data_IF_225963820876
#
_entry.id   IF_225963820876
#
_cell.length_a   1.000
_cell.length_b   1.000
_cell.length_c   1.000
_cell.angle_alpha   90.00
_cell.angle_beta   90.00
_cell.angle_gamma   90.00
#
_symmetry.space_group_name_H-M   'P 1'
#
loop_
_entity.id
_entity.type
_entity.pdbx_description
1 polymer ?
#
# COMPACT_ATOMS: atom_id res chain seq x y z
N UNK A 1 -28.33 -8.27 -6.72
CA UNK A 1 -28.13 -7.29 -7.79
C UNK A 1 -26.60 -6.87 -7.87
N UNK A 2 -26.28 -7.65 -8.78
CA UNK A 2 -24.38 -8.52 -8.97
C UNK A 2 -23.98 -7.01 -9.65
N UNK A 3 -22.90 -6.56 -8.96
CA UNK A 3 -21.59 -5.38 -9.25
C UNK A 3 -21.10 -6.20 -10.31
N UNK A 4 -20.96 -5.84 -11.98
CA UNK A 4 -20.27 -6.65 -12.84
C UNK A 4 -18.91 -5.55 -12.73
N UNK A 5 -17.87 -6.32 -12.47
CA UNK A 5 -16.53 -5.58 -12.12
C UNK A 5 -16.39 -5.44 -13.71
N UNK A 6 -15.98 -4.26 -14.30
CA UNK A 6 -15.14 -3.54 -15.34
C UNK A 6 -13.60 -4.05 -15.36
N UNK A 7 -13.15 -4.96 -16.15
CA UNK A 7 -11.80 -5.32 -15.83
C UNK A 7 -11.28 -4.29 -17.10
N UNK A 8 -9.88 -3.61 -15.77
CA UNK A 8 -8.86 -2.45 -16.92
C UNK A 8 -8.22 -3.80 -17.88
N UNK A 9 -7.94 -2.77 -18.73
CA UNK A 9 -6.95 -3.11 -19.71
C UNK A 9 -5.26 -2.81 -19.43
N UNK A 10 -4.08 -2.99 -19.77
CA UNK A 10 -3.01 -2.58 -18.89
C UNK A 10 -2.12 -1.29 -20.04
N UNK A 11 -1.66 -0.36 -19.76
CA UNK A 11 -0.79 0.14 -20.20
C UNK A 11 0.00 1.35 -18.99
N UNK A 12 1.26 0.40 -18.02
CA UNK A 12 2.10 1.47 -17.55
C UNK A 12 1.88 2.44 -16.78
N UNK A 13 1.12 2.77 -16.30
CA UNK A 13 0.54 4.03 -15.67
C UNK A 13 -0.72 4.13 -14.43
N UNK A 14 -0.36 2.92 -13.53
CA UNK A 14 -0.60 2.93 -11.56
C UNK A 14 0.31 3.75 -11.27
N UNK A 15 -0.42 4.79 -11.44
CA UNK A 15 -0.17 5.91 -9.89
C UNK A 15 -0.45 5.58 -8.78
N UNK A 16 0.37 6.42 -7.53
CA UNK A 16 0.06 6.31 -6.44
C UNK A 16 -0.92 6.29 -5.93
N UNK A 17 -1.36 5.81 -5.12
CA UNK A 17 -3.22 5.83 -4.15
C UNK A 17 -3.02 7.33 -3.18
N UNK A 18 -3.63 7.71 -2.86
CA UNK A 18 -4.05 8.66 -1.85
C UNK A 18 -5.40 8.60 -1.57
N UNK A 19 -5.71 9.13 -0.43
CA UNK A 19 -7.01 8.48 0.02
C UNK A 19 -6.98 8.76 1.37
N UNK A 20 -8.10 8.35 1.61
CA UNK A 20 -8.73 8.60 3.26
C UNK A 20 -9.42 7.05 4.13
N UNK A 21 -8.46 6.10 4.90
CA UNK A 21 -9.03 4.92 5.57
C UNK A 21 -10.39 5.30 5.75
N UNK A 22 -10.58 3.86 5.70
CA UNK A 22 -12.10 3.47 5.54
C UNK A 22 -13.42 4.60 4.58
N UNK A 23 -12.73 5.06 4.04
CA UNK A 23 -13.92 5.96 3.11
C UNK A 23 -13.40 5.55 1.52
N UNK A 24 -14.16 5.85 1.16
CA UNK A 24 -14.28 5.66 -0.32
C UNK A 24 -13.40 7.08 -1.44
N UNK A 25 -12.76 7.98 -0.95
CA UNK A 25 -12.62 9.12 -1.48
C UNK A 25 -10.72 8.37 -1.74
N UNK A 26 -10.68 8.67 -3.01
CA UNK A 26 -9.35 7.82 -3.51
C UNK A 26 -8.79 8.66 -4.74
N UNK A 27 -7.92 9.27 -4.65
CA UNK A 27 -7.07 9.59 -6.49
C UNK A 27 -5.63 8.82 -6.84
N UNK A 28 -5.90 8.27 -7.80
CA UNK A 28 -4.35 8.14 -8.00
C UNK A 28 -3.53 9.45 -9.26
N UNK A 29 -1.98 9.46 -8.34
CA UNK A 29 -1.23 10.27 -8.60
C UNK A 29 -0.22 9.97 -9.44
N UNK A 30 -0.16 9.82 -11.06
CA UNK A 30 0.85 9.67 -12.12
C UNK A 30 2.44 9.80 -11.77
N UNK A 31 3.42 8.93 -12.27
CA UNK A 31 4.84 9.96 -12.19
C UNK A 31 5.21 11.36 -11.94
N UNK A 32 4.31 12.04 -12.82
CA UNK A 32 4.53 13.19 -12.88
C UNK A 32 3.69 14.19 -11.92
N UNK A 33 2.64 13.54 -11.36
CA UNK A 33 2.06 14.50 -10.12
C UNK A 33 0.95 14.88 -10.52
N UNK A 34 0.05 14.24 -11.96
CA UNK A 34 -1.34 14.53 -12.53
C UNK A 34 -2.07 13.30 -11.40
N UNK A 35 -3.21 14.29 -11.25
CA UNK A 35 -4.61 13.59 -9.93
C UNK A 35 -5.88 13.21 -10.78
N UNK A 36 -5.93 11.78 -10.70
CA UNK A 36 -7.30 11.24 -10.99
C UNK A 36 -8.11 11.20 -9.76
N UNK A 37 -9.52 11.31 -9.26
CA UNK A 37 -10.12 10.60 -8.40
C UNK A 37 -10.64 9.28 -9.02
N UNK A 38 -11.10 8.36 -8.13
CA UNK A 38 -11.42 6.92 -8.88
C UNK A 38 -12.91 6.91 -8.97
N UNK A 39 -13.47 7.44 -8.37
CA UNK A 39 -15.16 7.91 -9.16
C UNK A 39 -15.39 8.51 -9.92
N UNK A 40 -14.18 9.17 -10.38
CA UNK A 40 -14.01 9.70 -12.08
C UNK A 40 -12.84 9.44 -12.71
N UNK A 41 -12.97 8.17 -12.59
CA UNK A 41 -11.53 7.54 -13.42
C UNK A 41 -11.97 7.67 -15.27
N UNK A 42 -13.13 7.78 -15.57
CA UNK A 42 -13.93 8.13 -17.10
C UNK A 42 -13.19 9.88 -17.06
N UNK A 43 -13.05 10.64 -16.37
CA UNK A 43 -12.45 11.83 -16.79
C UNK A 43 -11.41 12.42 -16.76
N UNK A 44 -11.30 13.51 -17.20
CA UNK A 44 -9.73 13.89 -17.19
C UNK A 44 -9.02 14.28 -16.14
N UNK A 45 -7.11 13.61 -15.78
CA UNK A 45 -6.67 13.77 -14.58
C UNK A 45 -6.84 15.17 -14.36
N UNK A 46 -6.81 16.17 -13.55
CA UNK A 46 -5.76 17.56 -13.08
C UNK A 46 -4.61 17.31 -13.37
N UNK A 47 -4.04 17.80 -14.63
CA UNK A 47 -2.70 18.55 -14.52
C UNK A 47 -2.23 19.25 -14.49
N UNK A 48 -1.15 19.67 -14.70
CA UNK A 48 -0.33 21.34 -13.99
C UNK A 48 0.85 21.51 -15.02
N UNK A 49 1.12 22.58 -15.27
CA UNK A 49 2.21 23.24 -15.82
C UNK A 49 2.84 24.42 -14.81
N UNK A 50 4.32 24.97 -15.06
CA UNK A 50 4.62 26.01 -14.42
C UNK A 50 5.46 26.48 -15.40
N UNK A 51 4.77 28.24 -15.87
CA UNK A 51 5.52 29.34 -16.15
C UNK A 51 6.69 29.81 -15.73
N UNK A 52 8.27 29.63 -15.93
CA UNK A 52 8.95 30.12 -15.64
C UNK A 52 10.06 30.47 -16.30
N UNK A 53 10.81 31.23 -16.50
CA UNK A 53 11.21 32.43 -17.22
C UNK A 53 10.54 32.35 -18.95
N UNK A 54 10.38 32.34 -19.86
CA UNK A 54 9.67 32.53 -21.45
C UNK A 54 9.43 31.05 -21.84
N UNK A 55 9.50 30.26 -20.73
CA UNK A 55 8.82 29.05 -21.12
C UNK A 55 7.59 28.25 -19.85
N UNK A 56 6.70 27.49 -20.60
CA UNK A 56 6.26 26.91 -20.02
C UNK A 56 6.44 24.91 -19.65
N UNK A 57 7.11 24.96 -18.33
CA UNK A 57 7.41 23.45 -17.51
C UNK A 57 6.58 22.51 -17.40
N UNK A 58 6.13 21.05 -18.64
CA UNK A 58 5.05 20.59 -17.99
C UNK A 58 5.59 19.53 -17.67
N UNK A 59 5.39 19.18 -16.66
CA UNK A 59 5.83 17.95 -15.65
C UNK A 59 6.29 16.27 -16.49
N UNK A 60 4.84 16.63 -17.35
CA UNK A 60 4.79 14.87 -18.06
C UNK A 60 5.62 14.91 -19.32
N UNK A 61 6.26 15.89 -19.61
CA UNK A 61 7.78 16.43 -20.68
C UNK A 61 8.88 16.48 -20.00
N UNK A 62 8.93 16.79 -18.88
CA UNK A 62 10.15 16.99 -18.60
C UNK A 62 10.98 16.15 -18.03
N UNK A 63 12.18 15.85 -18.43
CA UNK A 63 12.95 14.58 -17.99
C UNK A 63 13.59 14.52 -16.72
N UNK A 64 13.67 15.76 -15.85
CA UNK A 64 14.14 15.76 -14.62
C UNK A 64 12.91 16.18 -13.59
N UNK A 65 11.99 15.28 -13.77
CA UNK A 65 10.44 15.27 -12.29
C UNK A 65 11.47 14.13 -11.66
N UNK A 66 11.03 14.60 -10.56
CA UNK A 66 11.89 13.45 -9.16
C UNK A 66 10.05 13.50 -8.32
N UNK A 67 9.72 11.71 -8.03
CA UNK A 67 8.50 12.17 -7.57
C UNK A 67 9.20 10.99 -5.67
N UNK A 68 8.12 11.47 -4.77
CA UNK A 68 8.48 10.62 -3.24
C UNK A 68 7.57 10.68 -2.48
N UNK A 69 7.62 9.35 -1.98
CA UNK A 69 6.57 9.47 -0.40
C UNK A 69 6.33 10.41 0.85
N UNK A 70 6.56 10.98 1.49
CA UNK A 70 6.99 11.20 2.45
C UNK A 70 6.68 10.19 3.72
N UNK A 71 7.71 9.95 4.05
CA UNK A 71 7.88 8.78 5.09
C UNK A 71 6.84 7.26 4.70
N UNK A 72 6.98 7.17 2.99
CA UNK A 72 6.47 5.86 2.82
C UNK A 72 4.81 6.30 2.90
N UNK A 73 4.22 7.42 3.45
CA UNK A 73 2.83 7.52 3.66
C UNK A 73 2.08 8.18 2.15
N UNK A 74 0.69 7.95 2.05
CA UNK A 74 -0.21 8.71 0.68
C UNK A 74 0.19 10.32 0.85
N UNK A 75 1.02 10.71 0.92
CA UNK A 75 1.38 11.87 0.69
C UNK A 75 2.69 11.78 -0.46
N UNK A 76 1.86 12.73 -1.71
CA UNK A 76 3.20 12.34 -2.66
C UNK A 76 3.67 13.62 -2.86
N UNK A 77 4.69 13.54 -2.78
CA UNK A 77 5.88 15.27 -3.36
C UNK A 77 6.48 14.89 -4.69
N UNK A 78 6.16 15.44 -5.58
CA UNK A 78 6.87 15.66 -7.27
C UNK A 78 7.28 17.23 -7.13
N UNK A 79 8.48 17.09 -7.47
CA UNK A 79 9.54 18.18 -7.80
C UNK A 79 9.87 18.32 -9.27
N UNK A 80 9.72 19.48 -9.69
CA UNK A 80 9.83 19.82 -11.23
C UNK A 80 11.10 20.84 -11.59
N UNK A 81 11.98 20.30 -11.80
CA UNK A 81 13.03 21.23 -12.15
C UNK A 81 12.93 22.58 -12.98
N UNK A 82 12.76 23.62 -12.34
CA UNK A 82 12.82 25.21 -12.95
C UNK A 82 13.88 25.95 -13.12
N UNK A 83 14.34 26.91 -13.82
CA UNK A 83 14.92 27.53 -13.95
C UNK A 83 15.59 28.44 -12.32
N UNK A 84 16.75 28.14 -11.76
CA UNK A 84 17.36 28.71 -10.49
C UNK A 84 16.48 27.49 -9.36
N UNK A 85 15.78 26.62 -9.05
CA UNK A 85 15.06 26.18 -8.03
C UNK A 85 14.29 25.14 -8.75
N UNK A 86 13.49 24.69 -7.59
CA UNK A 86 12.31 23.38 -8.31
C UNK A 86 10.53 23.99 -7.63
N UNK A 87 10.08 23.65 -8.59
CA UNK A 87 8.15 23.86 -8.27
C UNK A 87 8.13 22.31 -7.70
N UNK A 88 7.83 22.08 -6.25
CA UNK A 88 7.59 21.84 -5.29
C UNK A 88 5.82 21.07 -5.22
N UNK A 89 5.55 20.15 -5.89
CA UNK A 89 4.05 19.72 -5.98
C UNK A 89 3.36 18.94 -5.11
N UNK A 90 2.79 18.31 -4.20
CA UNK A 90 2.41 17.94 -2.80
C UNK A 90 0.92 17.33 -2.56
N UNK A 91 0.58 16.72 -2.77
CA UNK A 91 -0.82 15.40 -3.27
C UNK A 91 -1.18 14.82 -1.67
N UNK A 92 -2.21 15.32 -1.39
CA UNK A 92 -2.62 14.55 -0.22
C UNK A 92 -4.43 14.46 0.27
N UNK A 93 -5.09 13.24 0.47
CA UNK A 93 -6.17 13.99 0.67
C UNK A 93 -6.87 13.90 2.19
N UNK A 94 -8.21 14.48 2.72
CA UNK A 94 -8.30 14.56 3.66
C UNK A 94 -10.22 14.41 3.36
N UNK A 95 -10.84 13.85 5.11
CA UNK A 95 -11.76 14.08 5.13
C UNK A 95 -12.93 15.47 5.15
N UNK A 96 -11.95 16.26 5.66
CA UNK A 96 -13.27 17.76 5.47
C UNK A 96 -14.18 17.57 4.11
N UNK A 97 -15.15 18.11 4.55
CA UNK A 97 -16.28 18.71 3.34
C UNK A 97 -16.55 17.72 2.52
N UNK A 98 -16.80 16.18 2.97
CA UNK A 98 -17.01 15.08 2.28
C UNK A 98 -16.23 14.88 1.46
N UNK A 99 -14.85 14.92 1.42
CA UNK A 99 -13.24 14.34 1.33
C UNK A 99 -13.16 15.44 0.05
N UNK A 100 -11.82 15.26 0.58
CA UNK A 100 -10.87 16.53 -0.78
C UNK A 100 -9.46 15.50 -0.96
N UNK A 101 -9.34 15.72 -2.22
CA UNK A 101 -7.32 15.62 -2.74
C UNK A 101 -7.28 16.87 -2.34
N UNK A 102 -6.24 17.49 -1.77
CA UNK A 102 -5.26 18.27 -1.60
C UNK A 102 -4.60 18.71 -2.92
N UNK A 103 -3.83 19.55 -3.16
CA UNK A 103 -3.03 19.86 -3.99
C UNK A 103 -2.35 21.50 -3.48
N UNK A 104 -0.57 21.02 -3.10
CA UNK A 104 -0.31 22.55 -2.91
C UNK A 104 1.06 22.40 -3.39
N UNK A 105 1.18 23.52 -4.78
CA UNK A 105 2.31 24.09 -4.70
C UNK A 105 3.15 24.98 -4.42
N UNK A 106 4.58 25.05 -3.78
CA UNK A 106 5.23 25.60 -3.53
C UNK A 106 6.97 25.46 -4.78
N UNK A 107 6.67 27.26 -4.11
CA UNK A 107 8.19 28.01 -5.18
C UNK A 107 9.34 27.86 -4.18
N UNK A 108 10.02 26.66 -4.63
CA UNK A 108 11.43 26.16 -4.05
C UNK A 108 12.39 27.03 -5.12
N UNK A 109 12.28 28.32 -5.46
CA UNK A 109 12.93 29.22 -6.12
C UNK A 109 12.95 30.87 -5.90
N UNK A 110 14.17 31.32 -6.55
CA UNK A 110 14.29 32.85 -6.15
C UNK A 110 13.39 33.78 -6.34
N UNK A 111 13.14 33.40 -7.79
CA UNK A 111 12.17 34.11 -8.60
C UNK A 111 10.29 33.54 -8.38
N UNK A 112 9.52 34.79 -8.63
CA UNK A 112 8.01 34.55 -8.95
C UNK A 112 7.81 33.76 -9.91
N UNK A 113 6.83 32.63 -9.85
CA UNK A 113 6.62 31.73 -10.74
C UNK A 113 5.20 31.92 -11.37
N UNK A 114 4.33 31.57 -12.30
CA UNK A 114 3.08 30.97 -12.52
C UNK A 114 2.68 29.29 -12.33
N UNK A 115 1.77 29.10 -11.95
CA UNK A 115 0.99 27.26 -11.99
C UNK A 115 0.14 27.61 -12.92
N UNK A 116 -0.43 26.94 -13.77
CA UNK A 116 -1.80 26.12 -14.59
C UNK A 116 -1.99 24.70 -13.58
N UNK A 117 -3.16 24.97 -13.43
CA UNK A 117 -4.16 23.43 -13.54
C UNK A 117 -5.06 23.36 -14.57
N UNK A 118 -5.04 21.98 -15.38
CA UNK A 118 -6.29 21.80 -16.33
C UNK A 118 -6.49 20.43 -16.40
N UNK A 119 -7.34 20.21 -16.99
CA UNK A 119 -8.14 19.01 -17.32
C UNK A 119 -9.45 18.57 -16.52
N UNK A 120 -9.76 19.75 -15.13
CA UNK A 120 -10.75 19.56 -14.54
C UNK A 120 -10.95 20.68 -13.52
N UNK A 121 -11.82 21.28 -13.12
CA UNK A 121 -12.07 21.80 -12.10
C UNK A 121 -11.50 21.67 -10.78
N UNK A 122 -11.02 22.78 -9.82
CA UNK A 122 -10.96 22.76 -9.30
C UNK A 122 -11.19 24.07 -8.18
N UNK A 123 -10.88 23.32 -6.91
CA UNK A 123 -11.72 24.01 -5.44
C UNK A 123 -10.52 25.73 -5.37
N UNK A 124 -10.47 26.30 -5.00
CA UNK A 124 -9.30 27.88 -4.77
C UNK A 124 -10.00 28.39 -3.62
N UNK A 125 -9.34 28.85 -3.02
CA UNK A 125 -9.01 30.40 -1.96
C UNK A 125 -9.50 31.91 -2.69
N UNK A 126 -9.26 31.46 -3.66
CA UNK A 126 -9.74 32.83 -4.03
C UNK A 126 -9.77 32.66 -5.99
N UNK A 127 -10.20 33.64 -6.62
CA UNK A 127 -11.13 33.31 -7.74
C UNK A 127 -9.71 33.23 -8.81
N UNK A 128 -9.23 32.71 -9.64
CA UNK A 128 -8.52 32.88 -11.16
C UNK A 128 -8.08 34.03 -11.48
N UNK A 129 -6.98 34.20 -11.71
CA UNK A 129 -6.09 35.39 -12.32
C UNK A 129 -7.03 35.24 -13.32
N UNK A 130 -8.00 35.98 -14.32
CA UNK A 130 -8.16 36.22 -15.79
C UNK A 130 -6.96 36.50 -17.01
N UNK A 131 -5.73 37.02 -16.27
CA UNK A 131 -4.67 36.76 -17.30
C UNK A 131 -4.15 35.73 -17.57
N UNK A 132 -4.18 36.00 -18.84
CA UNK A 132 -3.57 34.70 -19.93
C UNK A 132 -1.94 35.11 -20.10
N UNK A 133 -1.00 34.18 -19.51
CA UNK A 133 0.25 34.00 -19.29
C UNK A 133 0.23 33.77 -21.16
N UNK A 134 1.36 34.63 -21.62
CA UNK A 134 1.55 33.98 -22.91
C UNK A 134 2.66 33.36 -22.94
N UNK A 135 2.99 32.41 -23.82
CA UNK A 135 4.11 31.95 -24.10
C UNK A 135 3.59 30.13 -24.58
N UNK A 136 2.59 29.57 -24.26
CA UNK A 136 2.26 28.06 -24.48
C UNK A 136 0.43 27.95 -24.79
N UNK A 137 0.13 27.45 -25.68
CA UNK A 137 -1.22 27.34 -25.77
C UNK A 137 -1.80 26.23 -24.56
N UNK A 138 -2.09 26.56 -23.29
CA UNK A 138 -2.70 26.37 -22.23
C UNK A 138 -4.15 25.50 -22.99
N UNK A 139 -4.66 24.82 -22.59
CA UNK A 139 -5.73 24.10 -22.59
C UNK A 139 -6.96 25.50 -22.29
N UNK A 140 -8.26 25.48 -22.39
CA UNK A 140 -9.46 26.19 -22.56
C UNK A 140 -9.75 26.61 -21.15
N UNK A 141 -9.49 25.16 -20.78
CA UNK A 141 -10.07 25.54 -19.00
C UNK A 141 -9.02 25.46 -18.09
N UNK A 142 -7.51 25.73 -18.37
CA UNK A 142 -7.05 26.20 -17.62
C UNK A 142 -6.89 27.09 -16.68
N UNK A 143 -6.97 26.76 -15.53
CA UNK A 143 -6.71 27.52 -13.88
C UNK A 143 -5.15 28.65 -13.82
N UNK A 144 -4.71 29.96 -13.64
CA UNK A 144 -3.45 30.06 -13.91
C UNK A 144 -3.66 31.01 -12.42
N UNK A 145 -2.44 30.76 -11.51
CA UNK A 145 -2.41 31.56 -9.88
C UNK A 145 -0.95 32.15 -9.67
N UNK A 146 -0.88 33.01 -9.95
CA UNK A 146 1.05 33.64 -9.43
C UNK A 146 1.28 33.14 -8.00
N UNK A 147 2.37 32.36 -7.93
CA UNK A 147 3.17 32.51 -6.44
C UNK A 147 4.44 32.86 -6.58
N UNK A 148 4.58 33.59 -5.23
CA UNK A 148 5.60 34.02 -5.02
C UNK A 148 6.82 33.35 -4.44
N UNK A 149 7.99 34.14 -4.50
CA UNK A 149 9.25 33.13 -4.36
C UNK A 149 9.49 32.97 -2.60
N UNK A 150 9.38 31.41 -2.71
CA UNK A 150 9.27 30.80 -1.01
C UNK A 150 7.91 31.02 -0.48
N UNK A 151 7.11 31.16 -1.07
CA UNK A 151 5.73 30.84 -1.15
C UNK A 151 4.59 29.24 -1.63
N UNK A 152 3.65 29.24 -1.14
CA UNK A 152 2.96 28.06 -1.57
C UNK A 152 1.43 28.49 -1.67
N UNK A 153 0.47 27.67 -2.33
CA UNK A 153 -0.72 28.07 -2.86
C UNK A 153 -1.84 26.29 -2.71
N UNK A 154 -2.72 26.50 -2.39
CA UNK A 154 -3.66 24.97 -2.53
C UNK A 154 -4.77 25.36 -3.62
N UNK A 155 -4.84 23.84 -3.70
CA UNK A 155 -5.69 24.06 -4.79
C UNK A 155 -6.94 22.45 -3.94
N UNK A 156 -7.73 21.81 -3.80
CA UNK A 156 -8.49 20.86 -4.18
C UNK A 156 -9.53 20.39 -5.23
N UNK A 157 -9.22 19.19 -5.50
CA UNK A 157 -10.44 18.10 -6.02
C UNK A 157 -11.32 17.63 -5.02
N UNK A 158 -13.00 18.27 -5.13
CA UNK A 158 -14.06 17.36 -4.19
C UNK A 158 -14.26 15.78 -4.58
N UNK A 159 -14.48 14.66 -3.77
CA UNK A 159 -14.79 13.94 -4.29
C UNK A 159 -16.11 13.47 -3.90
N UNK A 160 -16.98 14.76 -4.05
CA UNK A 160 -18.78 14.30 -3.79
C UNK A 160 -19.14 16.04 -4.44
N UNK A 161 -20.45 16.12 -4.50
CA UNK A 161 -21.08 17.29 -4.42
C UNK A 161 -20.74 18.42 -3.71
N UNK A 162 -20.38 19.74 -3.61
CA UNK A 162 -20.04 20.52 -2.71
C UNK A 162 -21.40 21.12 -2.28
N UNK A 163 -21.34 21.68 -0.85
CA UNK A 163 -22.43 21.62 -0.17
C UNK A 163 -23.11 22.86 -0.74
N UNK A 164 -24.24 23.04 -0.58
CA UNK A 164 -25.12 24.06 -1.13
C UNK A 164 -24.62 25.32 -0.52
N UNK A 165 -24.12 26.51 -1.19
CA UNK A 165 -23.78 27.65 -0.85
C UNK A 165 -22.15 28.37 -0.81
N UNK A 166 -21.73 26.75 -0.98
CA UNK A 166 -20.13 26.71 -0.96
C UNK A 166 -19.94 27.56 -2.42
N UNK A 167 -19.24 28.74 -2.40
CA UNK A 167 -18.53 28.89 -3.57
C UNK A 167 -16.91 28.07 -3.73
N UNK A 168 -16.62 27.53 -5.17
CA UNK A 168 -15.93 26.79 -5.42
C UNK A 168 -14.48 27.60 -5.48
N UNK A 169 -14.80 28.97 -5.44
CA UNK A 169 -13.29 29.69 -5.53
C UNK A 169 -13.21 30.79 -4.18
N UNK A 170 -13.88 30.61 -3.30
CA UNK A 170 -13.95 31.10 -2.01
C UNK A 170 -13.67 29.94 -1.05
N UNK A 171 -13.24 29.08 -1.03
CA UNK A 171 -12.67 27.64 0.03
C UNK A 171 -11.86 28.59 0.58
N UNK A 172 -11.65 27.91 1.92
CA UNK A 172 -10.82 28.02 3.31
C UNK A 172 -9.76 26.73 3.03
N UNK A 173 -8.57 26.87 2.53
CA UNK A 173 -7.77 25.22 2.45
C UNK A 173 -6.74 25.49 2.88
N UNK A 174 -6.43 26.70 3.38
CA UNK A 174 -5.62 26.72 4.92
C UNK A 174 -5.75 26.51 5.95
N UNK A 175 -6.83 25.96 6.12
CA UNK A 175 -7.36 25.61 7.63
C UNK A 175 -7.07 24.09 7.64
N UNK A 176 -6.96 23.53 6.29
CA UNK A 176 -7.00 21.88 6.47
C UNK A 176 -5.68 21.20 6.73
N UNK A 177 -5.86 20.20 7.31
CA UNK A 177 -4.63 19.80 7.56
C UNK A 177 -3.48 19.68 6.80
N UNK A 178 -2.39 20.28 6.87
CA UNK A 178 -1.04 20.04 6.44
C UNK A 178 -0.67 18.69 5.46
N UNK A 179 0.16 18.28 4.61
CA UNK A 179 0.42 17.69 4.07
C UNK A 179 1.08 16.53 4.76
N UNK A 180 2.29 17.70 5.59
CA UNK A 180 2.97 16.80 7.33
C UNK A 180 2.16 16.43 8.52
N UNK A 181 0.87 16.72 8.63
CA UNK A 181 -0.28 16.47 9.56
C UNK A 181 -0.70 15.27 9.15
N UNK A 182 -1.03 14.99 7.82
CA UNK A 182 -1.50 13.70 7.54
C UNK A 182 -0.70 12.74 7.02
N UNK A 183 1.02 12.79 6.73
CA UNK A 183 1.49 11.89 7.15
C UNK A 183 1.74 11.40 8.08
N UNK A 184 1.64 11.99 9.14
CA UNK A 184 1.64 11.65 11.01
C UNK A 184 0.35 10.97 11.33
N UNK A 185 -0.20 10.98 10.54
CA UNK A 185 -1.45 10.42 11.23
C UNK A 185 -1.49 9.27 10.02
N UNK A 186 -1.08 8.93 9.18
CA UNK A 186 -0.77 7.78 8.35
C UNK A 186 0.15 6.65 9.20
N UNK A 187 1.54 7.35 9.64
CA UNK A 187 2.47 7.12 10.53
C UNK A 187 1.89 6.13 11.84
N UNK A 188 1.07 6.54 12.15
CA UNK A 188 0.69 6.45 13.60
C UNK A 188 -0.57 5.73 13.65
N UNK A 189 -1.29 5.38 11.97
CA UNK A 189 -1.88 3.90 11.59
C UNK A 189 -0.76 2.88 11.43
N UNK A 190 -0.33 2.93 10.74
CA UNK A 190 0.92 2.20 10.08
C UNK A 190 1.82 1.31 11.67
N UNK A 191 2.12 2.00 12.03
CA UNK A 191 3.15 2.07 13.62
C UNK A 191 2.04 0.99 14.64
N UNK A 192 0.61 0.66 14.24
CA UNK A 192 0.10 -0.25 15.26
C UNK A 192 0.25 -1.37 14.76
N UNK A 193 0.36 -1.48 14.13
CA UNK A 193 1.46 -2.91 13.47
C UNK A 193 2.68 -4.08 13.75
N UNK A 194 3.83 -2.49 13.64
CA UNK A 194 4.68 -2.17 13.99
C UNK A 194 5.46 -1.00 13.44
N UNK A 195 6.49 -0.50 13.89
CA UNK A 195 7.20 0.59 14.33
C UNK A 195 8.70 0.12 13.79
N UNK A 196 9.35 0.44 12.66
CA UNK A 196 10.69 -0.22 12.43
C UNK A 196 11.24 1.21 12.43
N UNK A 197 12.39 1.48 12.70
CA UNK A 197 13.17 2.67 12.72
C UNK A 197 15.06 1.91 12.39
N UNK A 198 14.97 2.03 11.42
CA UNK A 198 16.33 1.34 10.91
C UNK A 198 17.32 2.54 10.61
N UNK A 199 18.60 2.70 10.31
CA UNK A 199 19.35 3.43 9.68
C UNK A 199 19.40 3.00 7.99
N UNK A 200 18.89 2.37 7.64
CA UNK A 200 18.04 2.39 6.08
C UNK A 200 16.94 3.45 5.62
N UNK A 201 17.41 3.89 4.74
CA UNK A 201 16.35 5.14 4.13
C UNK A 201 15.32 4.38 3.57
N UNK A 202 14.83 2.98 2.66
CA UNK A 202 14.38 2.55 2.32
C UNK A 202 13.30 1.43 2.36
N UNK A 203 13.75 0.54 3.82
CA UNK A 203 13.12 -0.67 4.15
C UNK A 203 11.75 -0.21 5.15
N UNK A 204 11.97 0.87 5.91
CA UNK A 204 10.93 1.30 6.82
C UNK A 204 9.89 1.98 6.07
N UNK A 205 10.55 2.77 5.07
CA UNK A 205 9.31 3.37 4.44
C UNK A 205 8.53 2.35 3.30
N UNK A 206 8.83 1.44 3.01
CA UNK A 206 8.23 0.14 2.32
C UNK A 206 7.37 -0.32 2.83
N UNK A 207 7.95 -0.85 3.97
CA UNK A 207 6.50 -1.46 4.83
C UNK A 207 5.62 -0.34 5.53
N UNK A 208 5.74 1.42 5.68
CA UNK A 208 4.73 1.91 5.64
C UNK A 208 3.82 2.20 4.15
N UNK A 209 4.43 2.43 3.29
CA UNK A 209 4.22 2.18 1.48
C UNK A 209 3.26 0.92 1.91
N UNK A 210 3.29 -0.52 2.02
CA UNK A 210 2.49 -1.57 1.20
C UNK A 210 1.56 -1.48 1.67
N UNK A 211 1.29 -0.97 3.70
CA UNK A 211 0.53 -0.95 4.86
C UNK A 211 -0.64 -0.06 4.36
N UNK A 212 -0.09 1.00 3.74
CA UNK A 212 -0.88 2.50 3.28
C UNK A 212 -1.70 1.63 2.18
N UNK A 213 -0.74 1.09 1.11
CA UNK A 213 -1.89 1.08 -0.18
C UNK A 213 -2.78 -0.13 0.69
N UNK A 214 -2.28 -1.21 0.91
CA UNK A 214 -3.10 -2.37 1.47
C UNK A 214 -4.36 -1.62 1.91
N UNK A 215 -4.56 -0.51 3.40
CA UNK A 215 -5.64 0.34 3.63
C UNK A 215 -6.50 1.14 2.66
N UNK A 216 -5.96 1.52 1.65
CA UNK A 216 -6.32 2.42 0.79
C UNK A 216 -7.14 1.49 -0.39
N UNK A 217 -6.10 0.40 -0.78
CA UNK A 217 -6.64 -0.64 -2.35
C UNK A 217 -7.50 -1.70 -1.60
N UNK A 218 -7.00 -2.01 -0.64
CA UNK A 218 -7.65 -3.17 0.11
C UNK A 218 -6.81 -4.78 -0.15
N UNK A 219 -7.10 -5.63 0.40
CA UNK A 219 -6.39 -7.49 0.21
C UNK A 219 -6.48 -7.76 -1.10
N UNK A 220 -5.43 -8.72 -1.66
CA UNK A 220 -5.26 -9.46 -2.79
C UNK A 220 -6.41 -10.00 -3.08
N UNK A 221 -6.62 -10.50 -4.25
CA UNK A 221 -7.66 -11.22 -4.50
C UNK A 221 -7.62 -12.73 -3.94
N UNK A 222 -8.72 -13.66 -3.26
CA UNK A 222 -8.04 -14.66 -2.55
C UNK A 222 -8.45 -15.56 -3.89
N UNK A 223 -9.22 -15.61 -5.08
CA UNK A 223 -9.20 -16.79 -5.72
C UNK A 223 -7.61 -16.85 -6.44
N UNK A 224 -6.75 -14.90 -6.76
CA UNK A 224 -5.23 -14.91 -7.37
C UNK A 224 -4.40 -15.29 -6.18
N UNK A 225 -4.64 -15.02 -5.14
CA UNK A 225 -3.52 -15.69 -4.40
C UNK A 225 -4.34 -15.51 -2.60
N UNK A 226 -4.24 -16.62 -2.27
CA UNK A 226 -5.28 -16.90 -1.06
C UNK A 226 -4.52 -17.05 0.11
N UNK A 227 -3.18 -17.35 -0.19
CA UNK A 227 -2.32 -17.21 1.18
C UNK A 227 -2.21 -15.28 1.24
N UNK A 228 -1.96 -14.94 0.17
CA UNK A 228 -1.40 -13.51 0.16
C UNK A 228 -3.10 -12.52 0.76
N UNK A 229 -3.83 -13.21 0.30
CA UNK A 229 -5.49 -12.29 1.07
C UNK A 229 -4.86 -12.69 2.20
N UNK A 230 -4.88 -13.71 2.91
CA UNK A 230 -4.48 -13.83 4.88
C UNK A 230 -3.55 -13.40 5.21
N UNK A 231 -2.58 -13.01 4.62
CA UNK A 231 -1.56 -12.35 5.24
C UNK A 231 -2.14 -10.59 5.28
N UNK A 232 -2.65 -10.37 3.85
CA UNK A 232 -3.36 -8.81 3.83
C UNK A 232 -4.23 -8.29 4.57
N UNK A 233 -4.90 -9.40 4.86
CA UNK A 233 -6.47 -9.03 5.67
C UNK A 233 -5.59 -9.27 7.55
N UNK A 234 -4.64 -9.72 7.89
CA UNK A 234 -3.49 -10.00 8.70
C UNK A 234 -3.66 -8.57 9.45
N UNK A 235 -2.54 -7.92 8.28
CA UNK A 235 -1.96 -6.44 7.95
C UNK A 235 -2.88 -5.26 8.67
N UNK A 236 -4.04 -6.10 7.85
CA UNK A 236 -5.21 -4.52 8.15
C UNK A 236 -5.76 -4.74 9.30
N UNK A 237 -6.31 -5.99 9.92
CA UNK A 237 -6.45 -6.30 11.84
C UNK A 237 -4.96 -5.50 12.64
N UNK A 238 -3.47 -6.29 12.12
CA UNK A 238 -2.85 -4.94 12.99
C UNK A 238 -2.91 -3.91 12.58
N UNK A 239 -3.19 -3.23 11.52
CA UNK A 239 -3.74 -1.88 11.60
C UNK A 239 -5.10 -1.13 12.07
N UNK A 240 -5.29 -2.30 12.96
CA UNK A 240 -6.67 -1.37 13.85
C UNK A 240 -7.74 -1.79 13.01
N UNK A 241 -8.21 -2.57 12.03
CA UNK A 241 -9.39 -2.78 11.36
C UNK A 241 -10.15 -4.08 12.19
N UNK A 242 -11.10 -4.17 11.85
CA UNK A 242 -12.01 -5.06 12.91
C UNK A 242 -12.09 -6.43 12.46
N UNK A 243 -11.47 -7.26 13.32
CA UNK A 243 -11.34 -8.91 13.00
C UNK A 243 -12.24 -9.82 12.64
N UNK A 244 -13.60 -9.29 13.36
CA UNK A 244 -14.43 -10.12 13.36
C UNK A 244 -14.87 -10.08 11.85
N UNK A 245 -15.50 -9.48 11.35
CA UNK A 245 -15.82 -9.26 9.55
C UNK A 245 -15.33 -10.48 8.67
N UNK A 246 -13.76 -10.10 9.08
CA UNK A 246 -12.82 -10.99 8.50
C UNK A 246 -12.63 -12.22 8.72
N UNK A 247 -13.10 -12.78 10.02
CA UNK A 247 -12.87 -14.07 10.45
C UNK A 247 -13.47 -14.99 9.07
N UNK A 248 -14.93 -14.70 9.04
CA UNK A 248 -15.64 -15.30 7.80
C UNK A 248 -14.97 -15.27 6.51
N UNK A 249 -14.21 -14.16 5.85
CA UNK A 249 -13.55 -14.05 4.76
C UNK A 249 -12.19 -15.22 4.28
N UNK A 250 -12.14 -15.11 5.38
CA UNK A 250 -10.39 -16.12 5.68
C UNK A 250 -10.57 -17.74 5.69
N UNK A 251 -11.84 -18.28 5.54
CA UNK A 251 -11.89 -19.32 6.01
C UNK A 251 -12.30 -20.15 4.67
N UNK A 252 -12.21 -19.62 3.45
CA UNK A 252 -12.34 -20.25 2.02
C UNK A 252 -10.75 -20.33 1.72
N UNK A 253 -9.97 -18.75 1.56
CA UNK A 253 -8.37 -18.82 1.35
C UNK A 253 -7.65 -20.24 1.73
N UNK A 254 -7.76 -20.21 3.37
CA UNK A 254 -7.61 -21.35 4.58
C UNK A 254 -7.95 -22.65 3.82
N UNK A 255 -8.90 -22.95 3.79
CA UNK A 255 -9.39 -24.47 3.75
C UNK A 255 -8.31 -24.48 1.84
N UNK A 256 -8.71 -23.59 1.04
CA UNK A 256 -7.71 -24.24 -0.08
C UNK A 256 -5.92 -23.98 -0.13
N UNK A 257 -5.54 -23.84 0.59
CA UNK A 257 -3.97 -23.81 1.01
C UNK A 257 -3.93 -24.84 2.04
N UNK A 258 -4.88 -25.25 2.72
CA UNK A 258 -4.34 -25.96 4.36
C UNK A 258 -3.54 -27.31 3.64
N UNK A 259 -3.48 -27.48 2.28
CA UNK A 259 -2.65 -28.68 1.73
C UNK A 259 -1.69 -28.39 0.73
N UNK A 260 -1.37 -26.96 0.47
CA UNK A 260 -0.60 -26.25 -0.11
C UNK A 260 1.01 -26.45 0.37
N UNK A 261 1.97 -25.78 -0.25
CA UNK A 261 3.35 -26.24 0.60
C UNK A 261 4.19 -24.87 -0.06
N UNK A 262 3.01 -23.40 0.18
CA UNK A 262 3.71 -22.64 -0.09
C UNK A 262 4.40 -21.86 1.35
N UNK A 263 6.10 -21.82 1.28
CA UNK A 263 6.85 -21.57 2.31
C UNK A 263 5.91 -20.43 3.13
N UNK A 264 5.11 -19.37 2.83
CA UNK A 264 4.60 -18.29 3.77
C UNK A 264 3.43 -19.27 4.12
N UNK A 265 2.34 -20.02 4.46
CA UNK A 265 1.93 -21.02 4.98
C UNK A 265 1.75 -20.62 6.44
N UNK A 266 2.77 -21.06 6.76
CA UNK A 266 2.93 -21.16 8.58
C UNK A 266 2.91 -19.21 9.13
N UNK A 267 3.47 -18.20 8.10
CA UNK A 267 2.91 -17.19 8.68
C UNK A 267 1.51 -16.61 8.23
N UNK A 268 0.53 -17.32 7.30
CA UNK A 268 -0.30 -17.00 6.73
C UNK A 268 -1.30 -17.84 8.17
N UNK A 269 -1.36 -18.96 8.69
CA UNK A 269 -1.96 -19.64 9.62
C UNK A 269 -1.40 -18.44 11.04
N UNK A 270 -0.21 -18.13 11.44
CA UNK A 270 -0.46 -17.12 12.27
C UNK A 270 -1.15 -15.76 11.96
N UNK A 271 -1.64 -15.11 11.34
CA UNK A 271 -2.15 -14.48 10.63
C UNK A 271 -3.65 -14.87 10.97
N UNK A 272 -4.41 -15.93 10.96
CA UNK A 272 -5.39 -16.37 10.70
C UNK A 272 -5.41 -16.64 12.80
N UNK A 273 -4.80 -17.03 12.77
CA UNK A 273 -4.66 -17.68 14.29
C UNK A 273 -5.15 -16.23 15.05
N UNK A 274 -4.11 -14.88 15.04
CA UNK A 274 -4.33 -13.60 15.44
C UNK A 274 -5.85 -13.14 15.73
N UNK A 275 -6.29 -13.32 13.98
CA UNK A 275 -7.73 -12.94 13.52
C UNK A 275 -8.46 -13.51 14.34
N UNK A 276 -8.19 -14.58 14.54
CA UNK A 276 -9.29 -15.30 15.28
C UNK A 276 -9.05 -15.26 16.74
N UNK A 277 -8.69 -14.88 17.56
CA UNK A 277 -8.21 -14.67 18.85
C UNK A 277 -8.57 -13.07 19.19
N UNK A 278 -8.40 -12.48 18.06
CA UNK A 278 -9.17 -10.98 18.28
C UNK A 278 -10.27 -10.89 17.95
N UNK A 279 -11.26 -11.80 17.32
CA UNK A 279 -12.12 -11.95 17.11
C UNK A 279 -13.11 -12.71 18.12
N UNK A 280 -12.54 -13.07 18.97
CA UNK A 280 -13.03 -13.57 20.10
C UNK A 280 -13.30 -14.72 19.97
N UNK A 281 -13.08 -15.87 18.58
CA UNK A 281 -13.89 -16.81 18.36
C UNK A 281 -12.48 -17.70 19.17
N UNK A 282 -12.63 -18.31 20.00
CA UNK A 282 -11.94 -19.34 21.13
C UNK A 282 -11.97 -20.47 20.11
N UNK A 283 -12.97 -21.13 19.68
CA UNK A 283 -13.36 -22.03 18.66
C UNK A 283 -11.91 -22.37 17.39
N UNK A 284 -12.31 -21.59 16.92
CA UNK A 284 -11.67 -21.10 15.50
C UNK A 284 -9.87 -21.02 15.69
N UNK A 285 -9.94 -20.22 16.39
CA UNK A 285 -8.40 -19.88 16.81
C UNK A 285 -7.62 -21.22 17.53
N UNK A 286 -8.60 -22.16 18.45
CA UNK A 286 -8.21 -23.88 18.58
C UNK A 286 -8.05 -24.43 17.38
N UNK A 287 -8.61 -24.74 16.18
CA UNK A 287 -8.57 -25.10 15.17
C UNK A 287 -7.92 -24.68 14.28
N UNK A 288 -7.09 -23.51 14.02
CA UNK A 288 -6.31 -22.86 13.05
C UNK A 288 -4.81 -23.29 13.61
N UNK A 289 -4.95 -23.60 15.22
CA UNK A 289 -3.92 -23.61 16.07
C UNK A 289 -2.84 -24.92 15.63
N UNK A 290 -4.37 -26.10 15.62
CA UNK A 290 -3.97 -27.30 15.32
C UNK A 290 -3.55 -27.70 13.76
N UNK A 291 -4.50 -26.75 13.07
CA UNK A 291 -3.76 -26.41 11.80
C UNK A 291 -2.01 -26.10 11.57
N UNK A 292 -1.75 -24.97 12.16
CA UNK A 292 -0.22 -24.64 12.60
C UNK A 292 0.63 -25.83 13.13
N UNK A 293 0.00 -26.53 13.75
CA UNK A 293 1.01 -27.42 14.59
C UNK A 293 1.31 -28.96 13.51
N UNK A 294 0.31 -29.04 12.41
CA UNK A 294 0.62 -30.29 11.66
C UNK A 294 1.28 -29.78 9.84
N UNK A 295 0.91 -28.04 10.04
CA UNK A 295 2.07 -27.41 8.87
C UNK A 295 3.36 -27.44 9.13
N UNK A 296 3.44 -26.99 10.45
CA UNK A 296 4.78 -26.86 10.82
C UNK A 296 6.00 -27.86 10.57
N UNK A 297 5.00 -29.17 10.97
CA UNK A 297 5.84 -30.32 10.63
C UNK A 297 6.18 -31.00 9.60
N UNK A 298 5.43 -30.30 8.38
CA UNK A 298 5.79 -30.27 6.70
C UNK A 298 6.37 -29.40 6.02
N UNK A 299 6.03 -28.15 6.02
CA UNK A 299 6.58 -27.40 5.89
C UNK A 299 8.10 -26.66 6.75
N UNK A 300 9.08 -27.33 6.40
CA UNK A 300 10.53 -26.34 6.94
C UNK A 300 10.13 -24.87 6.63
N UNK A 301 10.93 -24.11 7.12
CA UNK A 301 10.70 -22.68 7.19
C UNK A 301 11.57 -22.64 6.56
N UNK A 302 10.97 -21.53 5.15
CA UNK A 302 12.47 -21.62 4.25
C UNK A 302 13.91 -20.56 4.57
N UNK A 303 14.68 -20.81 3.98
CA UNK A 303 15.82 -20.17 4.31
C UNK A 303 15.67 -18.66 3.54
N UNK A 304 16.09 -17.69 5.02
CA UNK A 304 15.96 -16.26 4.98
C UNK A 304 17.03 -15.78 3.89
N UNK A 305 16.67 -15.09 2.67
CA UNK A 305 17.41 -14.52 1.83
C UNK A 305 17.82 -13.50 2.51
N UNK A 306 18.66 -12.61 1.51
CA UNK A 306 19.11 -10.98 1.96
C UNK A 306 18.07 -10.25 1.86
N UNK A 307 17.98 -9.28 2.37
CA UNK A 307 17.20 -7.96 1.80
C UNK A 307 17.51 -7.51 0.66
N UNK A 308 18.37 -7.38 -0.02
CA UNK A 308 18.57 -7.35 -1.53
C UNK A 308 17.54 -7.64 -1.89
N UNK A 309 17.11 -8.99 -1.84
CA UNK A 309 16.03 -9.79 -2.49
C UNK A 309 14.79 -9.99 -2.29
N UNK A 310 14.40 -8.85 -1.36
CA UNK A 310 12.78 -8.30 -1.32
C UNK A 310 12.11 -7.65 -2.45
N UNK A 311 11.41 -8.37 -2.39
CA UNK A 311 10.21 -8.10 -3.74
C UNK A 311 8.96 -7.42 -3.17
N UNK A 312 8.47 -6.95 -3.42
CA UNK A 312 7.20 -6.05 -3.20
C UNK A 312 6.09 -7.31 -3.43
N UNK A 313 5.63 -7.55 -4.36
CA UNK A 313 4.58 -8.18 -5.05
C UNK A 313 3.45 -7.63 -5.31
N UNK A 314 2.88 -8.08 -5.60
CA UNK A 314 1.04 -7.92 -5.40
C UNK A 314 0.60 -7.42 -3.69
N UNK A 315 0.40 -8.83 -2.37
CA UNK A 315 0.05 -8.81 -1.54
C UNK A 315 1.68 -8.00 -0.82
N UNK A 316 0.97 -7.10 -0.12
CA UNK A 316 1.01 -6.47 1.08
C UNK A 316 1.99 -7.24 2.21
N UNK A 317 0.71 -7.65 2.49
CA UNK A 317 1.40 -8.73 3.83
C UNK A 317 2.39 -9.97 3.36
N UNK A 318 2.35 -10.60 2.34
CA UNK A 318 3.27 -11.26 1.82
C UNK A 318 5.04 -10.52 1.99
N UNK A 319 4.77 -9.46 1.78
CA UNK A 319 6.19 -8.49 1.65
C UNK A 319 6.61 -8.10 2.77
N UNK A 320 5.21 -7.71 4.23
CA UNK A 320 5.45 -7.43 5.04
C UNK A 320 6.17 -8.43 6.08
N UNK A 321 5.28 -9.66 5.80
CA UNK A 321 5.68 -10.77 6.78
C UNK A 321 7.14 -11.29 6.37
N UNK A 322 7.76 -10.65 5.17
CA UNK A 322 8.89 -11.50 4.58
C UNK A 322 9.96 -10.39 4.94
N UNK A 323 9.57 -8.96 5.58
CA UNK A 323 10.61 -8.03 6.32
C UNK A 323 11.17 -8.39 7.39
N UNK A 324 9.26 -8.70 8.05
CA UNK A 324 9.42 -8.86 9.77
C UNK A 324 9.92 -10.11 10.27
N UNK A 325 9.93 -11.10 9.65
CA UNK A 325 10.71 -12.06 9.09
C UNK A 325 12.19 -12.33 9.67
N UNK A 326 12.89 -11.17 8.89
CA UNK A 326 14.10 -11.05 8.19
C UNK A 326 14.77 -10.29 10.10
N UNK A 327 13.94 -9.46 10.32
CA UNK A 327 14.07 -8.82 11.74
C UNK A 327 13.94 -9.01 12.93
N UNK A 328 12.67 -10.63 13.12
CA UNK A 328 12.88 -11.24 14.30
C UNK A 328 11.66 -12.60 13.59
N UNK A 329 12.52 -13.74 13.84
CA UNK A 329 11.62 -15.08 13.43
C UNK A 329 11.55 -15.97 14.79
N UNK A 330 10.29 -15.61 15.20
CA UNK A 330 10.25 -16.32 16.89
C UNK A 330 10.49 -15.87 17.53
N UNK A 331 11.49 -16.21 18.50
CA UNK A 331 12.34 -15.43 19.17
C UNK A 331 13.88 -15.13 18.73
N UNK A 332 13.91 -15.65 17.82
CA UNK A 332 15.43 -15.53 17.14
C UNK A 332 15.71 -13.61 16.38
N UNK A 333 16.24 -13.03 17.38
CA UNK A 333 16.74 -11.21 16.54
C UNK A 333 17.56 -11.36 15.67
N UNK A 334 17.25 -10.87 14.13
CA UNK A 334 18.31 -10.52 13.04
C UNK A 334 19.07 -11.66 13.24
N UNK A 335 17.79 -12.88 12.95
CA UNK A 335 18.38 -14.27 12.29
C UNK A 335 19.82 -14.53 11.28
N UNK A 336 19.66 -13.15 10.10
CA UNK A 336 20.87 -12.96 9.38
C UNK A 336 21.77 -11.79 9.63
N UNK A 337 21.87 -11.62 10.89
CA UNK A 337 23.10 -10.60 11.18
C UNK A 337 22.68 -9.29 11.67
N UNK A 338 23.68 -8.46 11.91
CA UNK A 338 23.44 -7.03 11.83
C UNK A 338 24.26 -6.47 10.05
N UNK A 339 23.38 -5.93 9.00
CA UNK A 339 23.55 -5.27 8.01
C UNK A 339 25.21 -4.41 8.18
N UNK A 340 25.91 -3.87 7.60
CA UNK A 340 27.19 -2.97 7.21
C UNK A 340 26.66 -1.59 7.64
N UNK A 341 25.74 -1.59 7.18
CA UNK A 341 25.07 -0.33 7.16
C UNK A 341 24.47 -0.15 8.81
N UNK A 342 23.88 -0.87 8.79
CA UNK A 342 24.30 -0.63 10.95
C UNK A 342 25.09 -0.59 11.82
N UNK A 343 26.30 -1.23 11.27
CA UNK A 343 27.21 -1.27 12.52
C UNK A 343 27.06 0.41 12.80
N UNK A 344 27.31 0.52 13.83
CA UNK A 344 27.82 2.18 14.70
C UNK A 344 26.14 2.69 14.68
N UNK A 345 24.95 2.73 14.13
CA UNK A 345 24.17 3.12 14.26
C UNK A 345 23.49 2.66 15.07
N UNK A 346 22.52 3.19 16.09
CA UNK A 346 21.22 2.91 16.42
C UNK A 346 20.03 3.08 16.31
N UNK A 347 19.38 2.16 16.26
CA UNK A 347 18.43 1.88 15.76
C UNK A 347 17.27 1.20 16.88
N UNK A 348 15.37 0.73 16.23
CA UNK A 348 14.31 0.31 17.27
C UNK A 348 13.54 -0.42 16.17
N UNK A 349 12.93 -1.41 16.88
CA UNK A 349 11.87 -1.93 16.16
C UNK A 349 10.74 -2.21 17.47
N UNK A 350 9.63 -1.74 17.18
CA UNK A 350 8.80 -2.06 17.69
C UNK A 350 7.21 -2.86 17.89
N UNK A 351 6.88 -3.77 18.49
CA UNK A 351 5.92 -4.48 18.00
C UNK A 351 5.61 -5.42 16.97
N UNK A 352 6.89 -6.03 17.13
CA UNK A 352 7.99 -7.25 16.12
C UNK A 352 7.53 -8.17 16.06
N UNK A 353 6.23 -9.21 15.07
CA UNK A 353 5.73 -10.44 15.80
C UNK A 353 6.49 -11.57 16.03
N UNK A 354 6.82 -11.98 16.94
CA UNK A 354 7.40 -13.44 17.70
C UNK A 354 6.42 -14.50 17.24
N UNK A 355 5.16 -14.12 18.05
CA UNK A 355 4.21 -15.33 17.82
C UNK A 355 3.11 -15.14 16.57
N UNK A 356 2.20 -15.46 16.73
CA UNK A 356 0.49 -15.24 16.19
C UNK A 356 0.21 -14.05 17.73
N UNK A 357 0.16 -14.52 19.02
CA UNK A 357 0.02 -13.46 20.01
C UNK A 357 1.13 -13.19 20.88
N UNK A 358 1.93 -12.91 20.59
CA UNK A 358 2.81 -12.12 20.91
C UNK A 358 3.97 -10.93 19.99
N UNK A 359 4.50 -10.16 21.00
CA UNK A 359 5.22 -9.35 19.80
C UNK A 359 6.50 -9.02 20.66
N UNK A 360 7.53 -8.19 19.96
CA UNK A 360 8.95 -7.91 21.16
C UNK A 360 9.13 -6.36 20.09
N UNK A 361 9.21 -5.60 21.01
CA UNK A 361 10.11 -4.21 20.82
C UNK A 361 11.85 -4.62 21.72
N UNK A 362 12.68 -3.88 20.57
CA UNK A 362 13.91 -3.91 20.71
C UNK A 362 14.77 -2.56 20.17
N UNK A 363 15.54 -2.13 21.13
CA UNK A 363 16.52 -0.83 21.20
C UNK A 363 17.86 -1.68 21.15
N UNK A 364 18.52 -1.00 19.53
CA UNK A 364 20.19 -1.00 20.10
C UNK A 364 20.66 0.20 19.93
N UNK A 365 21.81 -0.16 20.87
CA UNK A 365 22.75 1.19 21.21
C UNK A 365 23.76 0.99 21.10
N UNK A 366 25.07 1.60 20.78
CA UNK A 366 26.50 1.35 20.55
C UNK A 366 26.99 1.97 21.23
N UNK A 367 28.08 0.68 22.15
CA UNK A 367 28.90 1.13 23.23
C UNK A 367 30.25 0.65 22.41
N UNK A 368 31.10 1.44 21.93
CA UNK A 368 32.11 1.12 21.04
C UNK A 368 31.39 -0.28 20.02
N UNK A 369 32.58 -1.22 19.93
CA UNK A 369 32.26 -2.12 18.87
C UNK A 369 30.64 -2.91 19.38
N UNK A 370 30.51 -2.66 20.73
CA UNK A 370 29.06 -4.32 21.00
C UNK A 370 27.93 -3.11 21.18
N UNK A 371 26.79 -3.49 20.29
CA UNK A 371 25.68 -3.17 20.65
C UNK A 371 25.51 -4.10 21.80
N UNK A 372 24.46 -3.01 22.91
CA UNK A 372 23.77 -3.24 24.24
C UNK A 372 22.33 -2.92 23.31
N UNK A 373 21.19 -4.36 23.80
CA UNK A 373 20.14 -4.37 23.37
C UNK A 373 19.52 -4.38 24.43
N UNK A 374 18.47 -3.70 24.40
CA UNK A 374 16.76 -3.70 25.13
C UNK A 374 15.90 -4.12 24.66
N UNK A 375 14.81 -4.94 25.34
CA UNK A 375 13.52 -5.31 25.09
C UNK A 375 12.82 -5.67 25.88
N UNK A 376 11.70 -5.55 25.31
CA UNK A 376 10.32 -5.67 25.92
C UNK A 376 9.47 -6.62 24.53
N UNK A 377 8.96 -7.79 25.78
CA UNK A 377 8.22 -8.38 25.42
C UNK A 377 6.63 -7.99 25.29
N UNK A 378 5.53 -8.12 25.00
CA UNK A 378 4.12 -8.06 24.82
C UNK A 378 3.66 -9.47 24.55
N UNK A 379 2.53 -9.68 25.15
CA UNK A 379 1.99 -10.99 25.27
C UNK A 379 2.73 -12.65 25.60
N UNK A 380 1.95 -13.58 25.17
CA UNK A 380 3.22 -14.77 25.73
C UNK A 380 4.83 -14.85 25.60
N UNK A 381 5.31 -14.83 26.69
CA UNK A 381 6.69 -14.88 26.76
C UNK A 381 7.66 -16.13 25.60
N UNK A 382 8.37 -15.31 24.63
CA UNK A 382 9.15 -16.11 24.10
C UNK A 382 10.94 -16.09 24.57
N UNK A 383 11.33 -17.28 24.29
CA UNK A 383 12.98 -17.35 24.26
C UNK A 383 13.54 -16.63 23.62
N UNK A 384 13.90 -15.22 24.01
CA UNK A 384 14.61 -14.53 22.95
C UNK A 384 16.22 -14.95 22.60
N UNK A 385 16.28 -15.11 21.59
CA UNK A 385 17.79 -15.32 21.07
C UNK A 385 18.68 -14.45 20.02
N UNK A 386 19.52 -14.08 19.92
CA UNK A 386 20.43 -13.14 18.53
C UNK A 386 21.46 -14.05 18.08
N UNK A 387 20.91 -15.28 17.14
CA UNK A 387 22.36 -16.79 17.27
C UNK A 387 23.37 -16.39 16.19
N UNK A 388 23.10 -15.41 15.36
CA UNK A 388 23.58 -14.76 14.26
C UNK A 388 24.62 -13.36 14.63
N UNK A 389 24.41 -13.03 15.71
CA UNK A 389 25.04 -11.76 16.49
C UNK A 389 26.00 -12.70 17.39
N UNK A 390 25.33 -13.00 18.26
CA UNK A 390 25.82 -13.85 19.76
C UNK A 390 25.25 -15.00 20.24
N UNK A 391 25.62 -15.97 19.57
CA UNK A 391 25.17 -17.46 19.99
C UNK A 391 24.87 -17.96 21.34
N UNK A 392 25.50 -17.02 22.42
CA UNK A 392 25.68 -17.69 23.85
C UNK A 392 24.27 -16.63 24.47
N UNK A 393 23.69 -15.23 23.63
CA UNK A 393 22.90 -14.41 24.19
C UNK A 393 21.44 -15.58 24.11
N UNK A 394 20.54 -15.30 25.10
CA UNK A 394 18.84 -15.66 25.11
C UNK A 394 18.93 -14.77 26.66
N UNK A 395 17.32 -14.24 25.99
CA UNK A 395 16.77 -14.22 27.15
C UNK A 395 15.19 -14.53 27.49
N UNK A 396 14.66 -14.62 28.70
CA UNK A 396 13.26 -15.20 28.50
C UNK A 396 12.29 -14.13 29.36
N UNK A 397 13.47 -13.00 30.18
CA UNK A 397 12.33 -11.38 31.12
C UNK A 397 11.64 -11.42 29.94
N UNK A 398 10.21 -10.35 30.79
CA UNK A 398 9.54 -9.41 29.90
C UNK A 398 9.76 -8.89 29.22
N UNK A 399 10.99 -7.81 29.88
CA UNK A 399 11.64 -6.63 29.74
C UNK A 399 13.59 -7.00 29.86
N UNK A 400 14.58 -5.78 29.74
CA UNK A 400 15.59 -6.31 30.09
C UNK A 400 17.04 -6.00 29.17
N UNK A 401 17.75 -5.94 29.16
CA UNK A 401 19.43 -4.79 28.99
C UNK A 401 20.29 -5.83 29.13
N UNK A 402 21.26 -6.23 27.63
CA UNK A 402 21.76 -6.80 27.13
C UNK A 402 23.32 -6.41 26.69
N UNK A 403 24.57 -7.01 26.26
CA UNK A 403 25.38 -6.41 25.73
C UNK A 403 25.66 -7.56 24.96
N UNK A 404 25.60 -7.64 23.86
CA UNK A 404 25.70 -8.49 22.39
C UNK A 404 27.15 -8.47 22.30
N UNK A 405 27.87 -9.44 21.91
CA UNK A 405 29.39 -10.05 21.29
C UNK A 405 29.56 -8.95 20.28
N UNK A 406 30.80 -8.18 19.96
CA UNK A 406 31.06 -7.46 18.78
C UNK A 406 30.59 -7.98 17.10
N UNK A 407 30.17 -7.43 16.54
CA UNK A 407 29.32 -8.30 15.30
C UNK A 407 30.49 -8.42 14.62
N UNK A 408 30.53 -9.68 14.15
CA UNK A 408 31.72 -9.64 12.92
C UNK A 408 31.08 -9.32 11.80
N UNK A 409 32.05 -8.01 11.40
CA UNK A 409 31.58 -8.07 9.55
C UNK A 409 30.88 -8.98 8.70
N UNK A 410 29.45 -8.70 8.95
CA UNK A 410 28.93 -10.05 7.91
C UNK A 410 29.89 -9.97 6.50
N UNK A 411 30.05 -10.32 6.06
CA UNK A 411 30.03 -10.92 4.31
C UNK A 411 28.95 -9.53 3.72
N UNK A 412 29.44 -8.93 3.02
CA UNK A 412 28.87 -7.22 3.02
C UNK A 412 26.93 -7.54 2.40
N UNK A 413 26.45 -8.02 3.07
CA UNK A 413 24.87 -7.92 3.20
C UNK A 413 24.49 -6.33 3.07
N UNK A 414 24.96 -5.62 1.52
CA UNK A 414 24.86 -4.75 1.07
C UNK A 414 23.39 -4.03 1.22
N UNK A 415 22.56 -3.85 2.24
CA UNK A 415 20.97 -3.39 1.86
C UNK A 415 21.34 -2.51 0.69
N UNK A 416 21.32 -2.88 -0.42
CA UNK A 416 20.32 -2.12 -1.81
C UNK A 416 18.91 -2.73 -1.78
N UNK A 417 18.26 -2.19 -1.32
CA UNK A 417 16.59 -2.24 -1.30
C UNK A 417 16.61 -1.52 -2.66
N UNK A 418 16.46 -1.31 -3.81
CA UNK A 418 16.50 0.11 -5.25
C UNK A 418 14.65 0.06 -4.98
N UNK A 419 14.68 1.43 -5.18
CA UNK A 419 13.37 1.76 -5.32
C UNK A 419 12.00 1.03 -6.50
N UNK A 420 12.95 0.38 -7.32
CA UNK A 420 12.39 -0.20 -8.16
C UNK A 420 12.10 -1.69 -8.24
N UNK A 421 12.77 -2.33 -7.00
CA UNK A 421 12.36 -3.53 -6.73
C UNK A 421 11.10 -3.61 -5.64
N UNK A 422 10.99 -2.50 -5.51
CA UNK A 422 9.94 -2.47 -4.29
C UNK A 422 8.89 -1.76 -4.66
N UNK A 423 8.73 -1.63 -6.34
CA UNK A 423 7.59 -1.50 -6.93
C UNK A 423 7.01 -2.56 -7.75
N UNK A 424 5.60 -2.58 -7.24
CA UNK A 424 4.57 -3.97 -7.77
C UNK A 424 5.03 -4.01 -9.22
N UNK A 425 6.11 -5.11 -9.17
CA UNK A 425 6.08 -5.62 -10.70
C UNK A 425 4.78 -7.11 -10.66
N UNK A 426 4.14 -6.56 -12.09
CA UNK A 426 2.82 -7.51 -12.51
C UNK A 426 3.91 -8.98 -12.54
N UNK A 427 3.63 -9.85 -12.21
CA UNK A 427 3.71 -11.00 -12.05
C UNK A 427 2.88 -11.13 -13.58
N UNK A 428 4.02 -11.55 -14.43
CA UNK A 428 3.46 -12.53 -16.19
C UNK A 428 2.55 -13.61 -15.67
N UNK A 429 1.43 -13.75 -15.77
CA UNK A 429 0.86 -14.92 -15.79
C UNK A 429 1.50 -16.08 -16.34
N UNK A 430 1.23 -17.48 -15.90
CA UNK A 430 1.74 -18.59 -16.45
C UNK A 430 1.17 -19.13 -17.86
N UNK A 431 2.02 -18.93 -18.47
CA UNK A 431 1.41 -19.05 -19.89
C UNK A 431 0.01 -20.06 -20.12
N UNK A 432 -1.10 -20.51 -20.44
CA UNK A 432 -2.12 -21.54 -20.15
C UNK A 432 -1.19 -22.41 -21.93
N UNK A 433 -1.54 -24.17 -20.90
CA UNK A 433 -1.25 -24.76 -22.27
C UNK A 433 -2.24 -24.69 -23.53
N UNK A 434 -1.50 -24.26 -24.38
CA UNK A 434 -2.39 -24.30 -25.76
C UNK A 434 -3.22 -25.20 -26.12
N UNK A 435 -4.64 -25.03 -26.07
CA UNK A 435 -5.62 -25.63 -26.23
C UNK A 435 -5.25 -26.58 -27.69
N UNK A 436 -4.93 -27.91 -28.32
CA UNK A 436 -5.06 -28.39 -29.28
C UNK A 436 -6.39 -28.22 -29.77
N UNK A 437 -6.82 -28.08 -31.17
CA UNK A 437 -7.85 -28.03 -31.67
C UNK A 437 -8.54 -29.43 -31.75
N UNK A 438 -10.14 -29.34 -31.27
CA UNK A 438 -10.57 -31.12 -31.62
C UNK A 438 -10.93 -31.16 -32.96
N UNK A 439 -11.03 -31.89 -33.99
CA UNK A 439 -11.58 -32.27 -34.69
C UNK A 439 -12.40 -33.36 -34.59
N UNK A 440 -13.34 -32.61 -35.36
CA UNK A 440 -15.06 -33.30 -35.06
C UNK A 440 -15.23 -34.18 -36.67
N UNK A 441 -15.18 -35.10 -35.82
CA UNK A 441 -15.66 -36.32 -37.08
C UNK A 441 -17.04 -36.74 -36.20
N UNK A 442 -17.59 -36.79 -37.91
CA UNK A 442 -19.07 -37.12 -37.86
C UNK A 442 -19.27 -38.56 -37.98
N UNK A 443 -20.69 -38.97 -37.19
CA UNK A 443 -21.28 -40.38 -37.38
C UNK A 443 -22.70 -40.08 -36.59
N UNK A 444 -23.74 -41.01 -37.75
CA UNK A 444 -24.96 -40.36 -37.98
C UNK A 444 -26.07 -41.07 -37.02
N UNK A 445 -27.18 -41.19 -36.84
CA UNK A 445 -28.48 -41.76 -37.26
C UNK A 445 -29.55 -41.89 -36.17
N UNK A 446 -30.66 -42.09 -36.56
CA UNK A 446 -32.15 -42.06 -36.14
C UNK A 446 -32.83 -41.46 -35.20
N UNK A 447 -34.12 -40.79 -35.58
CA UNK A 447 -35.33 -39.93 -35.16
C UNK A 447 -35.75 -41.07 -34.47
N UNK A 448 -36.96 -40.59 -33.50
CA UNK A 448 -38.32 -40.72 -33.10
C UNK A 448 -39.23 -39.87 -33.74
N UNK A 449 -40.67 -40.56 -33.88
CA UNK A 449 -41.81 -39.65 -34.28
C UNK A 449 -42.68 -39.16 -33.39
N UNK A 450 -43.70 -38.47 -33.67
CA UNK A 450 -44.53 -37.30 -33.23
C UNK A 450 -45.71 -37.75 -33.52
N UNK A 451 -46.90 -37.61 -32.71
CA UNK A 451 -48.30 -37.47 -33.20
C UNK A 451 -49.10 -36.05 -33.49
N UNK A 452 -49.81 -36.16 -34.26
CA UNK A 452 -50.85 -34.74 -34.44
C UNK A 452 -51.64 -34.75 -33.88
N UNK A 453 -52.39 -33.65 -33.09
CA UNK A 453 -53.63 -33.13 -33.79
C UNK A 453 -54.12 -31.37 -33.99
N UNK A 454 -54.86 -31.15 -34.53
CA UNK A 454 -55.24 -30.58 -35.68
C UNK A 454 -55.62 -28.99 -34.72
N UNK A 455 -55.94 -28.03 -35.57
CA UNK A 455 -56.37 -26.86 -34.52
C UNK A 455 -57.47 -26.40 -34.58
N UNK A 456 -58.05 -25.57 -33.82
CA UNK A 456 -59.15 -24.53 -33.75
C UNK A 456 -59.29 -23.89 -32.73
N UNK A 457 -59.92 -22.33 -33.04
CA UNK A 457 -60.31 -21.27 -32.27
C UNK A 457 -59.71 -20.43 -31.37
N UNK A 458 -59.94 -19.06 -31.85
CA UNK A 458 -60.02 -18.01 -31.76
C UNK A 458 -60.00 -17.29 -30.37
N UNK A 459 -59.87 -15.84 -30.01
CA UNK A 459 -59.69 -15.61 -28.42
C UNK A 459 -60.68 -14.52 -27.92
N UNK A 460 -59.49 -13.76 -27.16
CA UNK A 460 -60.06 -12.84 -26.10
C UNK A 460 -60.66 -13.44 -24.46
N UNK A 461 -60.45 -12.62 -23.88
CA UNK A 461 -60.72 -12.58 -22.32
C UNK A 461 -59.36 -12.99 -21.29
N UNK A 462 -58.92 -11.52 -21.26
CA UNK A 462 -58.96 -11.28 -19.65
C UNK A 462 -58.63 -11.85 -17.92
N UNK A 463 -58.23 -11.82 -16.91
CA UNK A 463 -58.51 -11.51 -15.76
C UNK A 463 -57.15 -12.22 -15.18
N UNK A 464 -56.21 -11.43 -14.48
CA UNK A 464 -55.79 -11.46 -12.83
C UNK A 464 -55.40 -12.81 -12.57
N UNK A 465 -53.89 -12.96 -11.98
CA UNK A 465 -53.78 -12.68 -10.26
C UNK A 465 -52.04 -12.61 -10.34
#
# INVERSE_FOLDING_TARGET
MVAHAVEPSPTDDAGITVGVTGQQWRASVSAWGAVTPWAEERLAPLDWAVAADDRWHLPSKEAAVRQRRFDGTPVIETRVRIPDGDAVHRVWSVADRGGLTVIEIENDSPLPFAVAFFGRSVLTERSPSDVLIQGIDLPDDAVTMPIAHHTSIRVAIPHGPLPAGVDPHAVSLASLPSAATVARGWSALTDRASRIDLPDVGLAAAVTAARCDLMLEGPVRADDDPIGFVLDVGELVRCGDEAEPWLVEIVGPLEAVARGDDPQLPAALDAAHRIAVLSGDRRAARDIAKMGDRVSGRISAPELQPFSELERGSSAGRFVASVERRLVSGGDVLPMGLPSAWLGVNFELHGVPTSSTSTVSIAVRWHGERPAVLWEQTGDLQRLTAVSIDAAWSAESRMGEGLWDAPRSARATNLSVSAGQLSVTPQAAPASPASRPVTVEAEADAAPDLPDINPGADPDSTSFS
#
